data_IF_822457943117
#
_entry.id   IF_822457943117
#
_cell.length_a   1.000
_cell.length_b   1.000
_cell.length_c   1.000
_cell.angle_alpha   90.00
_cell.angle_beta   90.00
_cell.angle_gamma   90.00
#
_symmetry.space_group_name_H-M   'P 1'
#
loop_
_entity.id
_entity.type
_entity.pdbx_description
1 polymer ?
#
# COMPACT_ATOMS: atom_id res chain seq x y z
N UNK A 1 23.80 -6.39 11.46
CA UNK A 1 22.96 -5.38 11.02
C UNK A 1 21.93 -5.23 10.26
N UNK A 2 20.87 -4.91 10.37
CA UNK A 2 19.67 -5.31 9.87
C UNK A 2 19.38 -4.44 8.94
N UNK A 3 19.36 -4.95 7.61
CA UNK A 3 19.23 -4.11 6.15
C UNK A 3 17.10 -4.32 6.31
N UNK A 4 17.11 -3.20 7.20
CA UNK A 4 15.80 -2.73 7.73
C UNK A 4 15.01 -2.36 5.75
N UNK A 5 14.80 -3.34 5.46
CA UNK A 5 13.92 -3.03 3.67
C UNK A 5 12.64 -3.20 4.28
N UNK A 6 12.74 -2.10 4.83
CA UNK A 6 10.92 -1.91 5.13
C UNK A 6 9.98 -1.91 3.62
N UNK A 7 9.48 -3.36 3.12
CA UNK A 7 8.62 -3.56 2.26
C UNK A 7 7.61 -3.34 2.42
N UNK A 8 6.70 -3.20 1.17
CA UNK A 8 5.47 -2.97 1.30
C UNK A 8 4.34 -4.33 2.00
N UNK A 9 4.09 -3.87 3.00
CA UNK A 9 3.19 -5.42 2.97
C UNK A 9 1.42 -5.52 2.53
N UNK A 10 1.33 -6.35 1.35
CA UNK A 10 0.44 -6.69 0.86
C UNK A 10 -1.21 -7.41 1.77
N UNK A 11 -1.91 -7.64 1.74
CA UNK A 11 -2.75 -8.27 3.04
C UNK A 11 -3.72 -8.65 1.50
N UNK A 12 -3.33 -10.00 0.62
CA UNK A 12 -4.59 -10.56 -0.46
C UNK A 12 -5.64 -10.91 0.12
N UNK A 13 -6.44 -11.61 1.20
CA UNK A 13 -7.01 -12.56 1.27
C UNK A 13 -7.02 -13.76 0.99
N UNK A 14 -7.66 -14.80 0.92
CA UNK A 14 -7.87 -15.99 0.61
C UNK A 14 -8.36 -16.31 -0.88
N UNK A 15 -8.95 -15.62 -1.58
CA UNK A 15 -9.11 -15.75 -3.12
C UNK A 15 -9.62 -14.43 -3.84
N UNK A 16 -9.25 -15.04 -5.03
CA UNK A 16 -9.67 -13.96 -6.04
C UNK A 16 -8.29 -13.04 -6.01
N UNK A 17 -7.01 -14.05 -5.90
CA UNK A 17 -6.14 -12.72 -5.71
C UNK A 17 -5.38 -12.24 -7.12
N UNK A 18 -5.29 -12.76 -8.06
CA UNK A 18 -5.33 -12.68 -9.19
C UNK A 18 -5.74 -10.94 -9.90
N UNK A 19 -7.23 -11.00 -9.48
CA UNK A 19 -7.88 -9.97 -9.85
C UNK A 19 -8.16 -8.64 -8.78
N UNK A 20 -7.69 -8.87 -7.53
CA UNK A 20 -7.46 -8.07 -6.10
C UNK A 20 -5.97 -7.59 -6.56
N UNK A 21 -5.19 -8.20 -7.19
CA UNK A 21 -4.02 -7.41 -7.16
C UNK A 21 -3.89 -6.79 -8.74
N UNK A 22 -4.73 -7.07 -9.68
CA UNK A 22 -4.42 -6.45 -10.90
C UNK A 22 -5.57 -4.93 -10.68
N UNK A 23 -6.93 -4.82 -9.96
CA UNK A 23 -7.46 -3.92 -9.40
C UNK A 23 -6.31 -2.80 -8.68
N UNK A 24 -5.94 -3.45 -7.70
CA UNK A 24 -4.62 -2.58 -6.88
C UNK A 24 -3.94 -1.80 -7.85
N UNK A 25 -3.45 -2.37 -9.10
CA UNK A 25 -2.36 -1.73 -9.33
C UNK A 25 -2.46 -0.46 -10.47
N UNK A 26 -3.93 -0.63 -11.14
CA UNK A 26 -4.76 0.10 -12.09
C UNK A 26 -5.38 1.85 -11.39
N UNK A 27 -5.99 1.49 -10.26
CA UNK A 27 -5.84 2.26 -9.32
C UNK A 27 -4.60 2.84 -8.59
N UNK A 28 -3.98 2.07 -8.33
CA UNK A 28 -2.66 2.76 -8.00
C UNK A 28 -2.01 4.13 -8.85
N UNK A 29 -1.65 3.39 -9.94
CA UNK A 29 -0.96 4.18 -11.35
C UNK A 29 -1.99 5.51 -11.75
N UNK A 30 -3.34 5.24 -11.49
CA UNK A 30 -3.63 6.14 -11.66
C UNK A 30 -4.51 7.69 -10.69
N UNK A 31 -4.29 6.90 -9.08
CA UNK A 31 -4.68 7.90 -8.58
C UNK A 31 -3.60 8.45 -7.21
N UNK A 32 -2.67 7.49 -7.00
CA UNK A 32 -1.89 7.54 -5.94
C UNK A 32 -0.12 7.31 -6.16
N UNK A 33 0.29 7.57 -7.41
CA UNK A 33 1.15 7.70 -8.21
C UNK A 33 2.61 9.01 -7.67
N UNK A 34 1.55 9.83 -7.20
CA UNK A 34 1.90 11.25 -6.82
C UNK A 34 1.90 11.09 -5.28
N UNK A 35 1.70 10.61 -4.35
CA UNK A 35 1.60 10.84 -3.09
C UNK A 35 3.18 10.77 -3.00
N UNK A 36 3.71 11.26 -2.19
CA UNK A 36 5.34 11.37 -1.49
C UNK A 36 5.52 10.59 -0.30
N UNK A 37 4.31 10.55 0.67
CA UNK A 37 4.24 9.82 1.52
C UNK A 37 4.38 8.20 1.13
N UNK A 38 5.26 7.52 1.83
CA UNK A 38 5.94 5.98 1.67
C UNK A 38 4.65 5.20 2.24
N UNK A 39 4.31 4.43 1.71
CA UNK A 39 3.07 3.64 1.59
C UNK A 39 3.69 2.11 2.14
N UNK A 40 3.33 1.94 3.34
CA UNK A 40 3.48 0.53 4.17
C UNK A 40 2.75 -0.55 3.90
N UNK A 41 1.52 -0.18 4.27
CA UNK A 41 0.36 -1.17 3.97
C UNK A 41 -0.92 -0.91 2.78
N UNK A 42 -1.25 -2.38 2.27
CA UNK A 42 -2.55 -2.42 1.19
C UNK A 42 -2.97 -3.49 1.58
N UNK A 43 -4.02 -3.32 1.79
CA UNK A 43 -4.99 -3.83 2.62
C UNK A 43 -6.23 -4.61 1.24
N UNK A 44 -6.13 -5.78 0.84
CA UNK A 44 -6.84 -6.12 -0.86
C UNK A 44 -8.07 -6.76 -0.46
N UNK A 45 -8.07 -7.34 1.13
CA UNK A 45 -9.16 -8.38 1.24
C UNK A 45 -10.71 -7.52 1.17
N UNK A 46 -10.76 -6.32 0.78
CA UNK A 46 -12.45 -5.79 0.19
C UNK A 46 -12.59 -6.23 -0.87
N UNK A 47 -14.00 -6.79 -1.37
CA UNK A 47 -14.31 -6.83 -2.63
C UNK A 47 -14.48 -5.45 -3.40
N UNK A 48 -14.93 -4.69 -2.73
CA UNK A 48 -15.28 -3.54 -3.56
C UNK A 48 -14.49 -2.35 -3.14
N UNK A 49 -13.01 -2.30 -3.10
CA UNK A 49 -11.75 -1.44 -3.00
C UNK A 49 -10.88 -2.01 -1.82
N UNK A 50 -10.01 -1.19 -1.40
CA UNK A 50 -9.04 -1.39 -0.47
C UNK A 50 -8.61 -0.64 0.86
N UNK A 51 -7.78 -0.82 1.58
CA UNK A 51 -7.35 0.03 2.62
C UNK A 51 -5.56 0.15 2.79
N UNK A 52 -5.28 1.97 2.77
CA UNK A 52 -3.87 2.19 3.01
C UNK A 52 -3.34 2.25 3.97
N UNK A 53 -2.09 2.02 4.39
CA UNK A 53 -1.52 3.00 5.24
C UNK A 53 -0.28 3.66 4.97
N UNK A 54 0.01 4.77 5.25
CA UNK A 54 1.22 5.52 4.95
C UNK A 54 1.71 5.54 5.85
N UNK A 55 3.24 5.53 5.68
CA UNK A 55 4.54 6.02 6.73
C UNK A 55 4.31 7.50 7.07
N UNK A 56 3.63 7.72 8.67
CA UNK A 56 3.93 8.96 8.97
C UNK A 56 5.26 9.81 9.66
N UNK A 57 6.35 9.08 9.51
CA UNK A 57 7.66 9.33 9.71
C UNK A 57 8.15 10.74 9.06
N UNK A 58 7.87 11.26 7.94
CA UNK A 58 7.83 12.73 7.74
C UNK A 58 7.50 13.87 8.23
N UNK A 59 6.34 13.61 8.78
CA UNK A 59 5.38 14.91 9.87
C UNK A 59 6.52 15.31 11.23
N UNK A 60 7.18 14.17 11.61
CA UNK A 60 8.33 14.23 12.62
C UNK A 60 9.27 15.04 12.34
N UNK A 61 9.97 15.22 11.45
CA UNK A 61 11.36 15.89 11.58
C UNK A 61 11.51 17.77 10.71
N UNK A 62 9.93 17.81 10.77
CA UNK A 62 9.55 19.18 10.97
C UNK A 62 8.49 20.11 11.64
N UNK A 63 8.39 19.74 12.78
CA UNK A 63 8.16 20.44 13.92
C UNK A 63 8.80 20.83 15.08
#
# INVERSE_FOLDING_TARGET
>A
PDDANEALHIRLGRRDLQERLQRFIQAYTQSLSHMEERLQIVDLRYPNGFALQWDKTQEREAG
#
